data_IF_865018967963
#
_entry.id   IF_865018967963
#
_cell.length_a   1.000
_cell.length_b   1.000
_cell.length_c   1.000
_cell.angle_alpha   90.00
_cell.angle_beta   90.00
_cell.angle_gamma   90.00
#
_symmetry.space_group_name_H-M   'P 1'
#
loop_
_entity.id
_entity.type
_entity.pdbx_description
1 polymer ?
#
# COMPACT_ATOMS: atom_id res chain seq x y z
N UNK A 1 1.03 -16.29 -9.57
CA UNK A 1 2.28 -15.51 -8.99
C UNK A 1 1.82 -14.70 -8.39
N UNK A 2 2.23 -14.37 -6.84
CA UNK A 2 1.75 -13.29 -6.46
C UNK A 2 2.77 -12.66 -6.42
N UNK A 3 3.07 -11.04 -6.97
CA UNK A 3 3.90 -10.00 -6.67
C UNK A 3 4.54 -9.69 -5.55
N UNK A 4 6.06 -9.49 -5.57
CA UNK A 4 6.55 -9.09 -4.44
C UNK A 4 5.88 -7.35 -4.05
N UNK A 5 5.97 -7.19 -3.24
CA UNK A 5 6.39 -5.89 -2.60
C UNK A 5 7.53 -5.58 -2.25
N UNK A 6 8.28 -4.44 -2.90
CA UNK A 6 9.30 -4.00 -2.78
C UNK A 6 9.13 -3.15 -1.22
N UNK A 7 10.46 -2.79 -0.57
CA UNK A 7 10.48 -1.97 0.45
C UNK A 7 9.78 -1.11 0.48
N UNK A 8 9.31 0.28 1.99
CA UNK A 8 8.76 1.37 1.91
C UNK A 8 9.90 2.07 1.52
N UNK A 9 9.61 3.07 -0.07
CA UNK A 9 10.20 4.08 -0.60
C UNK A 9 11.00 4.80 0.80
N UNK A 10 10.35 5.11 1.55
CA UNK A 10 10.62 6.59 2.42
C UNK A 10 11.32 5.79 3.91
N UNK A 11 10.70 4.47 4.48
CA UNK A 11 11.74 4.02 5.96
C UNK A 11 12.80 3.04 5.43
N UNK A 12 12.52 2.92 4.40
CA UNK A 12 12.95 1.16 4.15
C UNK A 12 12.43 -0.33 4.53
N UNK A 13 11.57 0.08 5.28
CA UNK A 13 10.41 -0.92 6.30
C UNK A 13 9.74 -1.80 5.59
N UNK A 14 9.22 -3.09 6.06
CA UNK A 14 8.27 -4.22 5.78
C UNK A 14 6.73 -3.36 5.06
N UNK A 15 6.34 -3.41 4.02
CA UNK A 15 5.13 -3.23 3.56
C UNK A 15 4.48 -4.73 3.38
N UNK A 16 3.02 -4.65 4.13
CA UNK A 16 2.08 -5.74 4.03
C UNK A 16 0.80 -5.23 3.23
N UNK A 17 -0.24 -5.78 2.86
CA UNK A 17 -1.56 -5.56 2.12
C UNK A 17 -2.69 -5.45 2.83
N UNK A 18 -2.90 -4.49 2.90
CA UNK A 18 -4.53 -4.67 3.86
C UNK A 18 -5.53 -4.26 3.02
N UNK A 19 -6.54 -5.03 3.19
CA UNK A 19 -7.90 -4.70 2.43
C UNK A 19 -8.69 -3.51 3.13
N UNK A 20 -9.46 -2.82 2.63
CA UNK A 20 -10.48 -2.14 2.80
C UNK A 20 -11.82 -1.78 2.05
N UNK A 21 -12.73 -1.80 3.44
CA UNK A 21 -14.13 -2.39 2.65
C UNK A 21 -15.10 -0.86 2.54
N UNK A 22 -14.76 -0.37 1.77
CA UNK A 22 -15.84 0.96 1.62
C UNK A 22 -15.39 2.18 0.16
N UNK A 23 -16.59 2.40 -0.73
CA UNK A 23 -17.71 1.64 -0.78
C UNK A 23 -17.56 -0.38 -1.85
N UNK A 24 -16.52 -0.67 -1.92
CA UNK A 24 -16.25 -1.71 -2.44
C UNK A 24 -15.07 -2.56 -1.83
N UNK A 25 -15.00 -3.85 -1.60
CA UNK A 25 -13.36 -4.65 -1.52
C UNK A 25 -12.66 -3.57 -2.06
N UNK A 26 -11.85 -3.20 -1.58
CA UNK A 26 -10.36 -2.42 -2.18
C UNK A 26 -9.34 -3.12 -1.63
N UNK A 27 -7.66 -2.73 -2.15
CA UNK A 27 -6.46 -3.54 -1.01
C UNK A 27 -5.63 -1.88 -1.72
N UNK A 28 -5.41 -1.75 -0.07
CA UNK A 28 -4.16 -0.87 -0.14
C UNK A 28 -2.48 -1.90 0.28
N UNK A 29 -1.52 -1.07 -0.11
CA UNK A 29 -0.20 -1.00 0.41
C UNK A 29 0.26 -0.01 2.10
N UNK A 30 0.21 -1.25 2.67
CA UNK A 30 0.66 -0.01 3.85
C UNK A 30 2.13 -0.65 4.50
N UNK A 31 2.91 0.54 5.06
CA UNK A 31 4.07 0.48 5.44
C UNK A 31 4.00 -0.04 6.91
N UNK A 32 4.02 -0.92 7.48
CA UNK A 32 4.41 -1.27 9.20
C UNK A 32 5.08 -0.81 10.01
N UNK A 33 5.57 0.05 9.42
CA UNK A 33 7.14 0.81 10.39
C UNK A 33 6.80 2.22 10.17
N UNK A 34 6.26 3.18 9.05
CA UNK A 34 5.97 4.65 9.05
C UNK A 34 4.48 4.94 9.19
N UNK A 35 3.85 3.47 8.52
CA UNK A 35 1.97 3.86 9.00
C UNK A 35 2.09 4.19 7.22
N UNK A 36 2.64 4.68 6.27
CA UNK A 36 2.35 5.09 5.10
C UNK A 36 1.23 4.17 4.17
N UNK A 37 0.73 4.70 3.81
CA UNK A 37 -0.10 3.59 2.51
C UNK A 37 -0.69 4.41 1.48
N UNK A 38 -0.68 3.03 0.40
CA UNK A 38 -0.75 3.28 -0.94
C UNK A 38 -2.72 3.78 -1.60
N UNK A 39 -2.83 4.45 -2.35
CA UNK A 39 -4.40 4.94 -2.83
C UNK A 39 -4.94 3.35 -2.92
N UNK A 40 -6.18 3.10 -2.43
CA UNK A 40 -7.06 2.04 -2.56
C UNK A 40 -6.93 1.41 -3.71
N UNK A 41 -6.85 0.35 -3.90
CA UNK A 41 -6.94 -0.42 -5.85
C UNK A 41 -8.26 -1.48 -5.55
N UNK A 42 -8.93 -1.88 -6.98
CA UNK A 42 -9.90 -2.90 -6.96
C UNK A 42 -8.99 -4.14 -6.41
N UNK A 43 -7.81 -3.98 -7.25
CA UNK A 43 -7.21 -5.65 -6.58
C UNK A 43 -5.81 -5.79 -5.72
N UNK A 44 -5.59 -6.66 -5.40
CA UNK A 44 -4.50 -6.56 -4.92
C UNK A 44 -3.37 -6.79 -5.51
N UNK A 45 -3.02 -7.10 -6.93
CA UNK A 45 -2.02 -7.02 -7.67
C UNK A 45 -1.97 -5.30 -8.66
N UNK A 46 -3.02 -5.02 -8.65
CA UNK A 46 -2.78 -3.18 -8.61
C UNK A 46 -2.23 -2.44 -7.49
N UNK A 47 -2.76 -2.61 -6.40
CA UNK A 47 -1.85 -2.19 -5.14
C UNK A 47 -0.90 -2.40 -5.52
N UNK A 48 -0.30 -3.76 -5.42
CA UNK A 48 1.31 -3.92 -5.68
C UNK A 48 1.61 -3.17 -6.44
N UNK A 49 1.35 -3.38 -7.23
CA UNK A 49 1.95 -2.68 -8.57
C UNK A 49 1.75 -0.68 -8.40
N UNK A 50 0.62 0.00 -7.78
CA UNK A 50 0.62 1.20 -7.37
C UNK A 50 2.49 1.01 -6.20
N UNK A 51 1.90 0.49 -5.37
CA UNK A 51 3.07 0.72 -4.59
C UNK A 51 4.58 0.64 -5.08
N UNK A 52 4.72 -0.39 -5.92
CA UNK A 52 6.27 -0.46 -6.80
C UNK A 52 6.47 0.64 -7.93
N UNK A 53 5.57 1.12 -8.92
CA UNK A 53 5.50 1.96 -9.85
C UNK A 53 5.72 3.84 -8.91
N UNK A 54 5.06 3.78 -8.14
CA UNK A 54 4.77 4.91 -7.43
C UNK A 54 5.17 4.85 -5.79
N UNK A 55 5.86 5.46 -5.59
CA UNK A 55 6.67 5.34 -4.05
C UNK A 55 5.35 6.24 -3.35
N UNK A 56 5.09 5.55 -2.16
CA UNK A 56 3.64 6.70 -1.71
C UNK A 56 3.16 7.59 -1.94
N UNK A 57 2.12 7.55 -2.77
CA UNK A 57 1.31 9.30 -2.79
C UNK A 57 0.44 9.23 -1.26
N UNK A 58 1.19 9.72 -0.41
CA UNK A 58 0.99 10.35 1.19
C UNK A 58 -0.85 10.59 0.80
N UNK A 59 -2.07 9.75 2.26
CA UNK A 59 -2.52 10.55 2.87
C UNK A 59 -2.57 10.14 4.23
N UNK A 60 -2.03 11.08 5.07
CA UNK A 60 -2.52 10.70 6.67
C UNK A 60 -2.09 9.82 7.36
N UNK A 61 -1.15 9.55 8.35
CA UNK A 61 -0.72 10.19 9.17
C UNK A 61 -1.87 11.11 10.26
N UNK A 62 -2.69 11.02 10.47
CA UNK A 62 -3.50 12.36 10.95
C UNK A 62 -3.53 11.94 12.58
N UNK A 63 -2.51 11.59 13.67
CA UNK A 63 -2.69 11.47 14.66
C UNK A 63 -1.31 12.65 15.08
#
# INVERSE_FOLDING_TARGET
MEKAIKPCSICNGLCDIKTVFEPQKKYCVTCTVCGNETDPKPTRNAAINCHNKTSFKSIKSLL
#
